data_IF_633533415259
#
_entry.id   IF_633533415259
#
_cell.length_a   1.000
_cell.length_b   1.000
_cell.length_c   1.000
_cell.angle_alpha   90.00
_cell.angle_beta   90.00
_cell.angle_gamma   90.00
#
_symmetry.space_group_name_H-M   'P 1'
#
loop_
_entity.id
_entity.type
_entity.pdbx_description
1 polymer ?
#
# COMPACT_ATOMS: atom_id res chain seq x y z
N UNK A 1 -1.39 -47.83 -20.35
CA UNK A 1 -2.03 -46.54 -19.28
C UNK A 1 -1.35 -45.45 -19.92
N UNK A 2 -1.97 -44.26 -20.17
CA UNK A 2 -1.99 -43.12 -20.55
C UNK A 2 -1.17 -42.16 -19.77
N UNK A 3 -0.93 -42.74 -18.11
CA UNK A 3 0.01 -42.47 -17.04
C UNK A 3 1.44 -42.85 -17.28
N UNK A 4 1.60 -43.99 -17.88
CA UNK A 4 2.94 -44.13 -18.56
C UNK A 4 3.91 -43.40 -19.09
N UNK A 5 2.81 -42.69 -20.17
CA UNK A 5 2.99 -41.71 -21.29
C UNK A 5 3.74 -40.64 -20.46
N UNK A 6 3.15 -40.25 -19.78
CA UNK A 6 3.25 -38.82 -18.92
C UNK A 6 4.01 -38.97 -17.65
N UNK A 7 4.46 -40.04 -17.11
CA UNK A 7 5.30 -40.50 -16.28
C UNK A 7 6.55 -40.53 -16.89
N UNK A 8 6.62 -40.88 -17.76
CA UNK A 8 7.66 -41.22 -19.06
C UNK A 8 8.41 -39.72 -19.56
N UNK A 9 7.23 -38.63 -19.50
CA UNK A 9 7.51 -37.05 -20.01
C UNK A 9 9.07 -36.81 -19.77
N UNK A 10 9.96 -36.96 -18.67
CA UNK A 10 11.24 -35.86 -18.19
C UNK A 10 12.49 -36.71 -19.08
N UNK A 11 12.34 -37.68 -19.53
CA UNK A 11 13.45 -38.14 -20.43
C UNK A 11 12.69 -38.53 -22.34
N UNK A 12 11.66 -38.34 -22.40
CA UNK A 12 10.64 -38.72 -23.42
C UNK A 12 10.63 -37.78 -24.34
N UNK A 13 10.56 -36.88 -23.58
CA UNK A 13 10.21 -35.21 -24.24
C UNK A 13 11.60 -34.55 -24.85
N UNK A 14 12.39 -35.57 -24.84
CA UNK A 14 14.25 -35.04 -25.36
C UNK A 14 14.55 -36.37 -26.11
N UNK A 15 13.79 -37.21 -26.21
CA UNK A 15 14.11 -38.45 -27.56
C UNK A 15 15.47 -39.09 -26.42
N UNK A 16 15.17 -39.36 -25.27
CA UNK A 16 16.37 -40.37 -24.68
C UNK A 16 16.03 -41.56 -24.84
N UNK A 17 16.87 -42.65 -25.23
CA UNK A 17 18.19 -42.53 -25.10
C UNK A 17 18.62 -41.98 -26.35
N UNK A 18 17.95 -42.03 -27.63
CA UNK A 18 18.63 -42.05 -29.02
C UNK A 18 19.06 -40.04 -28.83
N UNK A 19 18.39 -39.64 -28.67
CA UNK A 19 18.42 -38.30 -28.58
C UNK A 19 18.68 -37.25 -27.05
N UNK A 20 19.36 -36.60 -27.04
CA UNK A 20 19.06 -35.59 -25.84
C UNK A 20 19.83 -35.69 -24.62
N UNK A 21 20.77 -36.66 -24.73
CA UNK A 21 21.25 -37.42 -23.52
C UNK A 21 22.02 -36.45 -22.49
N UNK A 22 22.65 -35.23 -23.11
CA UNK A 22 23.19 -34.35 -22.25
C UNK A 22 22.19 -33.47 -21.32
N UNK A 23 21.23 -32.90 -22.04
CA UNK A 23 20.55 -32.22 -21.86
C UNK A 23 19.53 -32.66 -20.80
N UNK A 24 18.95 -33.66 -21.04
CA UNK A 24 18.48 -34.62 -20.04
C UNK A 24 19.31 -35.14 -18.35
N UNK A 25 20.51 -35.35 -18.42
CA UNK A 25 21.31 -35.58 -17.52
C UNK A 25 21.54 -33.84 -16.93
N UNK A 26 21.59 -32.95 -17.55
CA UNK A 26 21.89 -31.51 -16.81
C UNK A 26 20.01 -31.06 -16.45
N UNK A 27 18.94 -31.61 -16.96
CA UNK A 27 18.05 -30.66 -16.40
C UNK A 27 17.10 -32.16 -15.48
N UNK A 28 17.83 -33.13 -15.21
CA UNK A 28 16.71 -34.27 -14.49
C UNK A 28 17.82 -34.61 -13.08
N UNK A 29 17.38 -34.46 -12.19
CA UNK A 29 15.74 -34.62 -11.83
C UNK A 29 15.45 -33.39 -11.62
N UNK A 30 14.52 -32.77 -11.86
CA UNK A 30 13.46 -31.37 -12.45
C UNK A 30 13.25 -31.00 -10.45
N UNK A 31 13.79 -29.24 -10.69
CA UNK A 31 13.75 -28.92 -9.23
C UNK A 31 12.87 -28.47 -8.79
N UNK A 32 11.12 -28.42 -9.15
CA UNK A 32 10.39 -27.95 -8.69
C UNK A 32 9.14 -28.70 -9.58
N UNK A 33 7.94 -29.17 -9.33
CA UNK A 33 6.76 -29.03 -9.72
C UNK A 33 5.67 -29.16 -9.57
N UNK A 34 4.58 -28.37 -9.85
CA UNK A 34 3.07 -28.01 -9.04
C UNK A 34 1.90 -28.33 -9.72
N UNK A 35 1.06 -29.03 -8.81
CA UNK A 35 -0.46 -29.64 -9.80
C UNK A 35 -1.25 -30.01 -8.25
N UNK A 36 -3.15 -30.33 -8.89
CA UNK A 36 -3.48 -30.26 -7.96
C UNK A 36 -3.52 -31.77 -7.11
N UNK A 37 -4.09 -32.02 -6.39
CA UNK A 37 -3.93 -33.24 -5.52
C UNK A 37 -4.78 -34.46 -5.70
N UNK A 38 -5.15 -34.17 -7.23
CA UNK A 38 -5.57 -35.58 -8.15
C UNK A 38 -4.25 -36.14 -8.35
N UNK A 39 -3.75 -35.44 -8.32
CA UNK A 39 -2.14 -35.73 -9.08
C UNK A 39 -1.79 -36.74 -8.45
N UNK A 40 -1.43 -36.69 -7.37
CA UNK A 40 -0.77 -37.82 -5.80
C UNK A 40 -1.12 -38.91 -6.55
N UNK A 41 -1.85 -39.35 -6.74
CA UNK A 41 -2.33 -41.22 -7.41
C UNK A 41 -2.07 -40.87 -9.03
N UNK A 42 -1.95 -39.83 -9.82
CA UNK A 42 -1.72 -39.89 -11.16
C UNK A 42 -0.37 -39.32 -11.46
N UNK A 43 0.24 -38.51 -12.08
CA UNK A 43 1.11 -38.05 -12.47
C UNK A 43 2.31 -38.06 -11.56
N UNK A 44 2.31 -37.54 -10.21
CA UNK A 44 3.40 -37.51 -9.46
C UNK A 44 3.90 -38.86 -9.02
N UNK A 45 2.86 -39.76 -9.00
CA UNK A 45 3.29 -41.39 -8.64
C UNK A 45 3.77 -42.12 -9.61
N UNK A 46 3.26 -41.63 -11.10
CA UNK A 46 4.09 -42.66 -12.31
C UNK A 46 5.29 -41.54 -12.65
N UNK A 47 5.54 -40.34 -12.47
CA UNK A 47 6.84 -39.70 -12.48
C UNK A 47 8.20 -40.57 -11.30
N UNK A 48 7.73 -40.41 -10.05
CA UNK A 48 8.79 -41.14 -9.22
C UNK A 48 8.53 -42.62 -9.32
N UNK A 49 7.20 -43.19 -9.74
CA UNK A 49 7.68 -44.72 -10.07
C UNK A 49 8.42 -45.09 -10.97
N UNK A 50 8.69 -44.57 -12.62
CA UNK A 50 9.30 -44.75 -13.47
C UNK A 50 10.94 -44.09 -13.46
N UNK A 51 11.28 -43.34 -13.20
CA UNK A 51 12.24 -42.71 -12.23
C UNK A 51 12.90 -43.58 -11.58
N UNK A 52 12.19 -44.43 -10.78
CA UNK A 52 12.91 -44.79 -10.18
C UNK A 52 13.30 -46.36 -10.52
N UNK A 53 12.67 -46.85 -11.17
CA UNK A 53 12.19 -48.44 -12.06
C UNK A 53 13.66 -48.10 -12.55
N UNK A 54 13.73 -46.97 -13.75
CA UNK A 54 14.98 -46.72 -14.78
C UNK A 54 15.90 -46.43 -14.27
N UNK A 55 16.03 -45.31 -13.79
CA UNK A 55 17.26 -44.67 -13.38
C UNK A 55 17.60 -44.86 -11.85
N UNK A 56 16.69 -45.37 -10.85
CA UNK A 56 17.04 -45.63 -9.45
C UNK A 56 16.94 -44.05 -8.91
N UNK A 57 16.73 -43.18 -9.22
CA UNK A 57 16.36 -41.92 -8.46
C UNK A 57 14.96 -40.96 -8.49
N UNK A 58 14.94 -40.51 -7.47
CA UNK A 58 13.46 -39.28 -7.74
C UNK A 58 13.52 -38.78 -9.18
N UNK A 59 12.37 -38.08 -9.73
CA UNK A 59 11.87 -37.56 -10.97
C UNK A 59 11.75 -35.91 -10.24
N UNK A 60 11.89 -35.13 -9.37
CA UNK A 60 11.63 -33.71 -9.12
C UNK A 60 12.20 -33.98 -7.49
N UNK A 61 12.82 -32.61 -7.01
CA UNK A 61 13.49 -32.24 -5.75
C UNK A 61 12.48 -31.50 -4.81
N UNK A 62 11.47 -30.80 -5.53
CA UNK A 62 10.52 -30.29 -4.91
C UNK A 62 9.32 -30.13 -5.02
N UNK A 63 7.88 -30.59 -4.85
CA UNK A 63 6.40 -30.27 -5.03
C UNK A 63 5.36 -29.70 -4.41
N UNK A 64 4.79 -28.66 -5.32
CA UNK A 64 3.45 -27.80 -4.31
C UNK A 64 2.38 -28.75 -4.71
N UNK A 65 1.42 -29.10 -4.39
CA UNK A 65 0.20 -29.78 -4.48
C UNK A 65 -0.77 -28.93 -4.04
N UNK A 66 -1.44 -28.67 -4.71
CA UNK A 66 -2.44 -27.47 -4.91
C UNK A 66 -4.08 -27.84 -4.55
N UNK A 67 -5.12 -27.14 -3.97
CA UNK A 67 -6.34 -27.61 -3.89
C UNK A 67 -6.72 -27.56 -5.18
N UNK A 68 -8.36 -27.40 -4.99
CA UNK A 68 -8.84 -27.28 -5.85
C UNK A 68 -9.55 -25.53 -6.45
N UNK A 69 -9.73 -25.33 -7.72
CA UNK A 69 -10.83 -24.22 -7.68
C UNK A 69 -12.08 -24.17 -7.18
N UNK A 70 -12.98 -24.03 -6.77
CA UNK A 70 -14.27 -23.82 -6.41
C UNK A 70 -15.12 -22.66 -6.70
N UNK A 71 -16.66 -22.47 -7.05
CA UNK A 71 -17.34 -21.74 -7.07
C UNK A 71 -17.24 -20.90 -5.67
N UNK A 72 -17.95 -19.51 -5.31
CA UNK A 72 -18.03 -19.04 -4.06
C UNK A 72 -18.57 -19.94 -3.06
N UNK A 73 -19.22 -20.89 -3.23
CA UNK A 73 -20.20 -22.14 -2.41
C UNK A 73 -19.47 -23.37 -2.38
N UNK A 74 -18.02 -23.30 -2.97
CA UNK A 74 -17.02 -24.67 -2.70
C UNK A 74 -17.70 -25.59 -2.92
N UNK A 75 -18.71 -25.35 -4.76
CA UNK A 75 -18.54 -26.32 -4.87
C UNK A 75 -18.07 -26.64 -6.56
N UNK A 76 -17.88 -27.74 -6.83
CA UNK A 76 -16.44 -27.86 -7.78
C UNK A 76 -16.87 -27.50 -9.25
N UNK A 77 -16.45 -26.65 -10.21
CA UNK A 77 -16.71 -26.11 -11.18
C UNK A 77 -16.69 -27.22 -12.50
N UNK A 78 -18.11 -26.77 -12.92
CA UNK A 78 -18.43 -28.00 -13.84
C UNK A 78 -19.11 -27.12 -14.90
N UNK A 79 -19.54 -27.68 -16.32
CA UNK A 79 -19.97 -26.79 -17.61
C UNK A 79 -21.69 -27.09 -17.05
N UNK A 80 -22.18 -28.41 -16.73
CA UNK A 80 -23.10 -28.89 -16.38
C UNK A 80 -24.09 -27.96 -15.32
N UNK A 81 -23.30 -27.24 -14.44
CA UNK A 81 -23.84 -26.04 -13.18
C UNK A 81 -23.66 -24.94 -13.36
N UNK A 82 -22.98 -24.49 -14.83
CA UNK A 82 -23.16 -22.85 -14.98
C UNK A 82 -21.94 -22.24 -14.46
N UNK A 83 -21.23 -23.11 -13.60
CA UNK A 83 -20.44 -22.00 -12.48
C UNK A 83 -18.89 -22.19 -13.10
N UNK A 84 -18.65 -22.95 -13.93
CA UNK A 84 -17.49 -22.37 -14.22
C UNK A 84 -16.41 -21.11 -14.57
N UNK A 85 -15.62 -21.00 -14.46
CA UNK A 85 -14.84 -19.57 -13.93
C UNK A 85 -14.15 -19.67 -15.32
N UNK A 86 -14.48 -18.82 -16.36
CA UNK A 86 -13.94 -18.98 -17.51
C UNK A 86 -12.74 -17.95 -16.96
N UNK A 87 -11.56 -18.43 -17.64
CA UNK A 87 -10.47 -17.42 -17.59
C UNK A 87 -9.64 -16.42 -18.07
N UNK A 88 -10.56 -16.17 -19.22
CA UNK A 88 -10.67 -14.78 -20.39
C UNK A 88 -11.19 -14.01 -19.36
N UNK A 89 -12.60 -14.36 -19.23
CA UNK A 89 -13.67 -13.32 -18.88
C UNK A 89 -13.14 -12.85 -17.60
N UNK A 90 -12.13 -13.64 -16.49
CA UNK A 90 -11.23 -13.02 -15.66
C UNK A 90 -9.93 -11.99 -15.88
N UNK A 91 -9.67 -12.80 -16.65
CA UNK A 91 -8.23 -11.86 -17.30
C UNK A 91 -8.99 -10.33 -17.96
N UNK A 92 -10.05 -10.09 -18.54
CA UNK A 92 -10.70 -9.27 -19.58
C UNK A 92 -11.16 -8.11 -18.19
N UNK A 93 -12.06 -8.84 -17.09
CA UNK A 93 -12.29 -7.81 -16.26
C UNK A 93 -11.67 -7.53 -15.14
N UNK A 94 -10.78 -8.28 -14.83
CA UNK A 94 -9.81 -7.98 -12.97
C UNK A 94 -8.26 -7.83 -13.83
N UNK A 95 -7.74 -8.21 -14.95
CA UNK A 95 -6.47 -8.25 -15.09
C UNK A 95 -5.95 -9.82 -14.88
N UNK A 96 -5.01 -10.32 -15.53
CA UNK A 96 -4.03 -11.25 -15.12
C UNK A 96 -3.43 -11.58 -13.58
N UNK A 97 -2.74 -10.37 -13.24
CA UNK A 97 -2.39 -9.74 -12.29
C UNK A 97 -2.93 -10.09 -11.18
N UNK A 98 -4.24 -9.52 -11.26
CA UNK A 98 -5.22 -9.53 -9.80
C UNK A 98 -5.55 -11.38 -9.61
N UNK A 99 -5.78 -12.06 -10.88
CA UNK A 99 -6.05 -13.19 -10.57
C UNK A 99 -4.92 -14.16 -9.71
N UNK A 100 -3.93 -13.94 -10.25
CA UNK A 100 -2.27 -14.27 -9.88
C UNK A 100 -1.99 -13.74 -8.61
N UNK A 101 -2.42 -12.70 -8.14
CA UNK A 101 -1.73 -12.26 -6.68
C UNK A 101 -3.47 -12.69 -5.63
N UNK A 102 -4.59 -13.30 -6.19
CA UNK A 102 -5.44 -13.94 -5.26
C UNK A 102 -5.18 -15.03 -4.77
N UNK A 103 -4.64 -15.70 -6.11
CA UNK A 103 -4.28 -17.29 -5.72
C UNK A 103 -2.98 -17.46 -4.50
N UNK A 104 -2.13 -16.31 -4.38
CA UNK A 104 -1.19 -16.35 -3.49
C UNK A 104 -1.64 -15.43 -2.41
N UNK A 105 -2.63 -15.19 -1.94
CA UNK A 105 -3.15 -14.22 -0.86
C UNK A 105 -4.38 -15.05 -0.41
N UNK A 106 -5.43 -15.66 -1.20
CA UNK A 106 -6.53 -15.81 -0.45
C UNK A 106 -6.56 -16.78 0.43
N UNK A 107 -5.67 -17.70 0.38
CA UNK A 107 -5.96 -19.04 1.00
C UNK A 107 -4.43 -19.87 0.93
N UNK A 108 -4.63 -20.84 2.37
CA UNK A 108 -3.20 -21.66 2.44
C UNK A 108 -2.90 -22.84 1.14
N UNK A 109 -1.78 -23.08 0.55
CA UNK A 109 -1.64 -24.08 -0.32
C UNK A 109 -2.20 -25.56 0.32
N UNK A 110 -2.64 -25.54 -1.05
CA UNK A 110 -3.23 -27.24 -0.51
C UNK A 110 -4.80 -26.89 0.04
N UNK A 111 -5.38 -26.02 0.30
CA UNK A 111 -6.96 -25.83 0.20
C UNK A 111 -7.26 -25.48 -0.75
N UNK A 112 -8.75 -25.65 -0.83
CA UNK A 112 -9.47 -25.36 -2.40
C UNK A 112 -9.74 -23.88 -2.14
N UNK A 113 -9.60 -23.03 -3.60
CA UNK A 113 -10.34 -21.72 -4.11
C UNK A 113 -11.22 -21.44 -4.05
N UNK A 114 -12.41 -20.87 -3.09
CA UNK A 114 -13.40 -19.93 -3.48
C UNK A 114 -13.81 -19.17 -4.49
N UNK A 115 -13.71 -19.27 -5.55
CA UNK A 115 -13.41 -18.23 -6.67
C UNK A 115 -14.05 -17.26 -7.23
N UNK A 116 -14.66 -16.17 -7.32
CA UNK A 116 -15.73 -15.22 -7.81
C UNK A 116 -15.60 -13.75 -7.90
N UNK A 117 -16.22 -12.83 -8.83
CA UNK A 117 -15.28 -11.81 -9.25
C UNK A 117 -15.89 -10.67 -8.15
N UNK A 118 -16.41 -11.03 -6.90
CA UNK A 118 -16.65 -10.23 -5.63
C UNK A 118 -14.93 -10.44 -4.99
N UNK A 119 -14.21 -11.53 -4.68
CA UNK A 119 -13.51 -12.00 -4.33
C UNK A 119 -12.26 -11.34 -5.16
N UNK A 120 -11.99 -11.20 -6.50
CA UNK A 120 -11.19 -10.78 -7.37
C UNK A 120 -11.08 -9.27 -7.33
N UNK A 121 -12.58 -9.01 -7.32
CA UNK A 121 -12.55 -6.89 -6.76
C UNK A 121 -11.96 -7.56 -5.87
N UNK A 122 -12.25 -7.33 -4.86
CA UNK A 122 -11.81 -7.19 -3.39
C UNK A 122 -10.25 -7.36 -3.15
N UNK A 123 -9.55 -7.67 -3.93
CA UNK A 123 -8.21 -8.27 -4.76
C UNK A 123 -7.76 -7.16 -4.99
N UNK A 124 -8.07 -6.57 -5.95
CA UNK A 124 -7.89 -5.01 -6.84
C UNK A 124 -7.88 -4.30 -5.96
N UNK A 125 -8.87 -4.35 -5.19
CA UNK A 125 -9.35 -2.71 -4.16
C UNK A 125 -8.24 -2.94 -3.14
N UNK A 126 -8.22 -4.24 -2.40
CA UNK A 126 -7.15 -4.43 -1.17
C UNK A 126 -5.85 -3.58 -1.49
N UNK A 127 -4.88 -4.11 -2.83
CA UNK A 127 -4.03 -4.07 -3.41
C UNK A 127 -3.85 -3.44 -4.48
N UNK A 128 -3.77 -3.80 -5.63
CA UNK A 128 -3.65 -2.63 -6.68
C UNK A 128 -3.97 -1.21 -6.96
N UNK A 129 -5.07 -1.03 -6.79
CA UNK A 129 -6.02 0.23 -6.21
C UNK A 129 -4.56 1.00 -5.56
N UNK A 130 -4.27 0.57 -3.52
CA UNK A 130 -3.67 1.25 -3.37
C UNK A 130 -2.21 1.47 -3.96
N UNK A 131 -1.44 0.30 -4.70
CA UNK A 131 -0.21 0.39 -4.90
C UNK A 131 -0.17 1.33 -6.45
N UNK A 132 -1.11 1.34 -7.29
CA UNK A 132 -1.19 2.47 -8.07
C UNK A 132 -1.70 3.71 -7.83
N UNK A 133 -2.14 3.76 -6.66
CA UNK A 133 -2.04 5.62 -6.11
C UNK A 133 -0.72 5.59 -5.19
N UNK A 134 0.19 5.06 -4.35
CA UNK A 134 1.18 4.97 -4.08
C UNK A 134 2.19 5.51 -5.19
N UNK A 135 2.35 4.59 -6.22
CA UNK A 135 3.16 4.62 -7.31
C UNK A 135 2.64 6.20 -8.03
N UNK A 136 1.65 6.43 -8.58
CA UNK A 136 0.67 7.70 -8.96
C UNK A 136 1.16 8.89 -8.20
N UNK A 137 1.18 9.05 -7.09
CA UNK A 137 1.32 9.80 -6.29
C UNK A 137 3.15 10.38 -6.72
N UNK A 138 3.75 9.15 -6.80
CA UNK A 138 5.33 9.61 -6.95
C UNK A 138 5.69 9.88 -7.42
N UNK A 139 5.14 9.50 -9.12
CA UNK A 139 5.54 10.09 -10.34
C UNK A 139 4.68 11.52 -10.33
N UNK A 140 4.13 11.73 -9.96
CA UNK A 140 3.22 13.17 -10.10
C UNK A 140 4.07 14.39 -9.15
N UNK A 141 4.61 13.48 -8.64
CA UNK A 141 5.13 15.03 -7.50
C UNK A 141 6.88 14.99 -8.11
N UNK A 142 7.21 13.64 -7.78
CA UNK A 142 8.82 13.52 -8.65
C UNK A 142 9.05 14.77 -9.72
N UNK A 143 7.88 14.09 -10.55
CA UNK A 143 7.59 15.07 -12.03
C UNK A 143 8.01 16.79 -11.65
N UNK A 144 7.15 16.94 -11.21
CA UNK A 144 6.93 18.19 -10.72
C UNK A 144 8.03 18.87 -10.41
N UNK A 145 8.93 17.94 -9.34
CA UNK A 145 10.13 18.70 -8.92
C UNK A 145 11.42 18.60 -9.13
N UNK A 146 11.08 17.86 -10.81
CA UNK A 146 12.58 17.30 -11.14
C UNK A 146 13.45 16.25 -10.07
N UNK A 147 12.66 15.41 -9.98
CA UNK A 147 13.10 14.14 -9.07
C UNK A 147 14.36 13.75 -9.84
N UNK A 148 15.35 13.08 -9.32
CA UNK A 148 16.74 12.68 -9.90
C UNK A 148 17.01 11.45 -8.94
N UNK A 149 17.10 10.12 -9.48
CA UNK A 149 17.74 8.90 -8.69
C UNK A 149 18.73 8.45 -8.79
N UNK A 150 19.37 9.68 -9.40
CA UNK A 150 20.91 9.61 -9.20
C UNK A 150 21.79 10.74 -8.49
N UNK A 151 20.99 11.10 -7.73
CA UNK A 151 21.54 12.08 -6.52
C UNK A 151 22.06 11.74 -5.66
N UNK A 152 22.78 11.59 -4.32
CA UNK A 152 23.26 11.01 -3.54
C UNK A 152 22.55 10.96 -2.59
N UNK A 153 22.38 9.94 -2.17
CA UNK A 153 21.50 9.31 -0.84
C UNK A 153 21.57 10.35 0.16
N UNK A 154 20.43 10.91 0.83
CA UNK A 154 20.66 11.13 2.14
C UNK A 154 20.67 10.02 2.89
N UNK A 155 21.68 9.48 3.85
CA UNK A 155 21.93 8.80 4.99
C UNK A 155 20.81 8.24 5.49
N UNK A 156 20.15 6.91 5.93
CA UNK A 156 19.14 6.50 6.42
C UNK A 156 18.76 7.16 8.00
N UNK A 157 19.93 7.28 8.81
CA UNK A 157 20.11 7.52 10.34
C UNK A 157 19.83 9.07 10.25
N UNK A 158 20.21 9.72 9.36
CA UNK A 158 19.30 11.09 8.90
C UNK A 158 18.21 11.24 8.15
N UNK A 159 17.56 10.87 7.95
CA UNK A 159 16.24 10.95 7.42
C UNK A 159 15.25 10.46 8.48
N UNK A 160 14.26 11.47 7.89
CA UNK A 160 12.95 11.71 9.15
C UNK A 160 12.64 10.34 9.67
N UNK A 161 11.98 10.12 10.80
CA UNK A 161 11.75 8.99 11.75
C UNK A 161 10.91 8.16 10.85
N UNK A 162 9.93 8.46 9.73
CA UNK A 162 8.90 7.97 9.07
C UNK A 162 10.06 7.10 7.61
N UNK A 163 10.83 7.97 7.80
CA UNK A 163 11.22 6.97 6.19
C UNK A 163 12.56 6.13 7.28
N UNK A 164 13.53 6.23 8.42
CA UNK A 164 13.92 5.05 8.92
C UNK A 164 13.10 4.08 9.27
N UNK A 165 12.06 3.94 9.96
CA UNK A 165 10.70 2.85 10.06
C UNK A 165 10.23 2.72 8.68
N UNK A 166 10.00 3.17 7.95
CA UNK A 166 9.74 2.79 6.41
C UNK A 166 10.72 1.73 5.63
N UNK A 167 12.43 2.30 5.72
CA UNK A 167 13.43 1.36 5.29
C UNK A 167 13.80 0.27 6.48
N UNK A 168 13.38 0.60 7.62
CA UNK A 168 13.62 -0.91 8.03
C UNK A 168 12.35 -1.92 8.12
N UNK A 169 11.01 -1.76 7.63
CA UNK A 169 10.11 -2.54 7.36
C UNK A 169 10.70 -3.28 5.88
N UNK A 170 11.17 -2.28 5.18
CA UNK A 170 11.55 -2.81 3.52
C UNK A 170 12.97 -3.58 3.48
N UNK A 171 13.52 -3.68 4.96
CA UNK A 171 14.62 -4.69 4.80
C UNK A 171 13.61 -6.04 5.22
N UNK A 172 13.00 -5.97 6.48
CA UNK A 172 12.64 -7.00 6.88
C UNK A 172 11.17 -7.80 5.93
N UNK A 173 10.91 -6.75 5.34
CA UNK A 173 10.21 -7.32 3.87
C UNK A 173 10.87 -8.30 3.09
N UNK A 174 12.18 -7.40 2.41
CA UNK A 174 13.27 -8.54 1.72
C UNK A 174 13.39 -9.87 1.66
N UNK A 175 13.81 -9.66 3.35
CA UNK A 175 14.16 -10.96 3.81
C UNK A 175 12.96 -12.23 4.20
N UNK A 176 12.29 -11.47 4.71
CA UNK A 176 10.53 -12.26 4.41
C UNK A 176 10.19 -12.83 3.55
N UNK A 177 9.93 -12.49 2.33
CA UNK A 177 10.22 -12.68 1.06
C UNK A 177 10.63 -13.78 0.61
N UNK A 178 12.26 -13.31 0.41
CA UNK A 178 13.34 -13.93 0.10
C UNK A 178 13.03 -15.21 0.81
N UNK A 179 13.12 -15.71 1.97
CA UNK A 179 13.16 -17.01 2.68
C UNK A 179 11.63 -17.86 2.43
N UNK A 180 10.87 -16.84 2.48
CA UNK A 180 9.59 -17.88 2.02
C UNK A 180 9.47 -18.26 0.61
N UNK A 181 10.08 -17.49 -0.19
CA UNK A 181 10.28 -18.16 -1.96
C UNK A 181 11.42 -19.24 -1.83
N UNK A 182 12.20 -19.16 -1.21
CA UNK A 182 13.61 -20.39 -0.95
C UNK A 182 12.75 -21.82 -0.33
N UNK A 183 11.92 -21.14 0.35
CA UNK A 183 11.02 -22.60 1.77
C UNK A 183 9.94 -22.78 0.88
N UNK A 184 9.60 -22.22 -0.87
CA UNK A 184 8.38 -22.68 -1.24
C UNK A 184 7.07 -22.33 -1.07
N UNK A 185 7.49 -21.14 0.28
CA UNK A 185 6.21 -20.83 0.63
C UNK A 185 5.50 -19.55 0.42
N UNK A 186 4.84 -18.86 -0.77
CA UNK A 186 4.34 -18.12 -1.68
C UNK A 186 3.68 -17.11 -0.79
N UNK A 187 2.63 -18.00 -0.02
CA UNK A 187 1.52 -16.75 0.64
C UNK A 187 1.66 -15.80 1.73
N UNK A 188 3.08 -16.81 2.52
CA UNK A 188 3.37 -15.09 3.94
C UNK A 188 3.87 -14.55 2.66
N UNK A 189 4.79 -14.42 1.97
CA UNK A 189 5.51 -13.77 1.11
C UNK A 189 4.48 -12.11 0.10
N UNK A 190 3.81 -13.25 -0.53
CA UNK A 190 2.96 -12.10 -0.72
C UNK A 190 1.44 -11.20 0.11
N UNK A 191 1.26 -11.85 1.29
CA UNK A 191 0.48 -10.88 2.16
C UNK A 191 1.12 -9.95 2.63
N UNK A 192 2.37 -10.35 2.88
CA UNK A 192 3.74 -9.25 3.67
C UNK A 192 3.91 -8.18 2.71
N UNK A 193 3.81 -8.32 1.43
CA UNK A 193 4.51 -7.67 0.15
C UNK A 193 2.77 -6.65 1.00
N UNK A 194 1.41 -7.28 0.79
CA UNK A 194 0.60 -6.70 0.37
C UNK A 194 0.31 -5.63 1.94
N UNK A 195 0.46 -6.46 3.04
CA UNK A 195 0.77 -5.01 4.67
C UNK A 195 1.31 -4.31 4.38
N UNK A 196 2.90 -4.54 3.26
CA UNK A 196 3.84 -3.23 3.60
C UNK A 196 3.45 -2.17 2.58
N UNK A 197 2.36 -2.79 1.60
CA UNK A 197 1.89 -1.67 0.46
C UNK A 197 0.79 -0.67 1.45
N UNK A 198 -0.06 -1.30 2.19
CA UNK A 198 -1.07 -0.82 3.01
C UNK A 198 -0.35 0.16 4.29
N UNK A 199 1.06 0.04 4.55
CA UNK A 199 2.10 0.67 5.34
C UNK A 199 2.04 1.79 4.66
N UNK A 200 2.90 1.89 2.93
CA UNK A 200 3.36 2.46 2.01
C UNK A 200 2.19 3.62 2.23
N UNK A 201 0.70 3.46 1.88
CA UNK A 201 -0.25 4.34 1.52
C UNK A 201 -0.66 4.91 3.10
N UNK A 202 -1.63 4.35 3.60
CA UNK A 202 -2.01 4.73 4.92
C UNK A 202 -1.48 5.48 5.81
N UNK A 203 -0.01 5.22 5.97
CA UNK A 203 0.83 6.00 7.13
C UNK A 203 1.62 6.32 6.44
N UNK A 204 2.65 5.99 5.59
CA UNK A 204 3.66 6.68 5.69
C UNK A 204 3.39 8.00 3.89
N UNK A 205 2.81 7.73 3.14
CA UNK A 205 2.77 8.88 2.38
C UNK A 205 1.72 9.62 2.91
N UNK A 206 0.43 9.13 3.83
CA UNK A 206 -0.35 10.01 4.24
C UNK A 206 -0.45 11.01 4.72
N UNK A 207 1.35 10.42 6.01
CA UNK A 207 1.95 11.70 6.94
C UNK A 207 2.83 12.18 6.42
N UNK A 208 3.31 11.74 5.20
CA UNK A 208 4.72 12.70 4.56
C UNK A 208 4.04 13.53 3.46
N UNK A 209 2.58 13.56 2.80
CA UNK A 209 2.44 14.47 2.00
C UNK A 209 2.78 16.00 2.32
N UNK A 210 3.12 16.13 3.10
CA UNK A 210 3.96 18.00 3.60
C UNK A 210 5.10 18.15 3.48
N UNK A 211 5.99 16.84 3.09
CA UNK A 211 7.10 16.54 2.88
C UNK A 211 7.30 16.84 1.30
N UNK A 212 6.51 16.50 0.25
CA UNK A 212 6.51 16.32 -1.11
C UNK A 212 5.82 17.85 -1.27
N UNK A 213 4.90 18.68 -1.17
CA UNK A 213 4.59 20.02 -1.60
C UNK A 213 5.29 20.74 -0.72
N UNK A 214 5.06 21.25 0.06
CA UNK A 214 5.42 22.18 1.11
C UNK A 214 6.64 22.08 2.07
N UNK A 215 7.82 21.50 1.64
CA UNK A 215 8.85 21.16 2.50
C UNK A 215 9.82 22.53 2.94
N UNK A 216 10.30 22.47 4.21
CA UNK A 216 11.03 23.81 4.72
C UNK A 216 12.44 23.80 4.61
N UNK A 217 12.75 22.59 4.33
CA UNK A 217 14.03 22.04 4.04
C UNK A 217 13.89 20.84 2.50
N UNK A 218 14.79 21.30 1.60
CA UNK A 218 14.97 20.44 0.76
C UNK A 218 16.02 19.11 0.87
N UNK A 219 16.76 19.40 1.56
CA UNK A 219 17.30 18.00 2.11
C UNK A 219 16.03 16.53 2.64
N UNK A 220 15.19 17.08 3.54
CA UNK A 220 14.32 16.65 4.09
C UNK A 220 13.10 15.74 3.01
N UNK A 221 12.82 16.48 1.80
CA UNK A 221 12.47 16.19 0.62
C UNK A 221 12.89 15.90 0.07
N UNK A 222 14.11 15.73 -0.70
CA UNK A 222 15.09 14.57 -1.14
C UNK A 222 14.98 13.39 -0.17
N UNK A 223 14.96 13.24 0.97
CA UNK A 223 14.93 11.90 1.23
C UNK A 223 13.72 11.08 1.24
N UNK A 224 12.51 11.86 1.55
CA UNK A 224 11.48 11.52 1.20
C UNK A 224 10.66 10.90 -0.13
N UNK A 225 11.38 11.24 -1.27
CA UNK A 225 11.54 11.55 -2.44
C UNK A 225 12.40 9.71 -2.64
N UNK A 226 13.47 9.74 -2.03
CA UNK A 226 14.78 8.91 -2.48
C UNK A 226 13.99 7.07 -1.54
N UNK A 227 13.09 7.51 -0.10
CA UNK A 227 12.57 6.36 0.50
C UNK A 227 11.37 5.89 -0.19
N UNK A 228 10.51 6.58 -1.13
CA UNK A 228 9.50 6.15 -1.39
C UNK A 228 9.97 6.02 -3.10
N UNK A 229 10.61 6.18 -3.52
CA UNK A 229 11.48 5.29 -4.84
C UNK A 229 11.80 4.31 -4.77
N UNK A 230 12.93 4.00 -3.60
CA UNK A 230 13.58 2.86 -3.06
C UNK A 230 12.59 1.91 -2.61
N UNK A 231 11.35 2.20 -2.00
CA UNK A 231 10.20 1.47 -1.33
C UNK A 231 9.60 1.12 -3.05
N UNK A 232 9.60 1.73 -3.95
CA UNK A 232 8.28 1.61 -4.86
C UNK A 232 8.87 0.27 -5.98
N UNK A 233 10.50 0.69 -6.13
CA UNK A 233 11.21 -0.17 -7.05
C UNK A 233 11.30 -0.93 -6.28
N UNK A 234 11.63 -1.28 -4.93
CA UNK A 234 12.26 -2.69 -4.45
C UNK A 234 10.44 -3.48 -4.12
N UNK A 235 9.45 -3.20 -4.05
CA UNK A 235 8.31 -3.47 -3.95
C UNK A 235 7.96 -4.68 -5.31
N UNK A 236 8.27 -3.28 -6.51
CA UNK A 236 8.08 -4.01 -7.57
C UNK A 236 9.17 -5.35 -8.38
N UNK A 237 9.96 -5.16 -7.70
CA UNK A 237 11.20 -6.38 -7.85
C UNK A 237 10.52 -7.73 -7.33
N UNK A 238 9.81 -7.28 -5.89
CA UNK A 238 9.32 -8.42 -5.01
C UNK A 238 8.23 -9.18 -4.99
N UNK A 239 7.87 -8.54 -5.81
CA UNK A 239 5.95 -8.80 -6.56
C UNK A 239 6.38 -9.52 -7.82
N UNK A 240 7.24 -9.02 -8.63
CA UNK A 240 7.44 -9.68 -9.60
C UNK A 240 7.15 -11.44 -10.27
N UNK A 241 7.57 -12.22 -9.61
CA UNK A 241 7.66 -13.40 -9.48
C UNK A 241 5.64 -13.64 -9.35
N UNK A 242 4.83 -12.76 -8.44
CA UNK A 242 3.39 -13.23 -8.40
C UNK A 242 2.52 -11.75 -9.54
N UNK A 243 2.95 -10.84 -10.25
CA UNK A 243 2.36 -9.84 -10.62
C UNK A 243 2.89 -9.21 -11.69
N UNK A 244 3.81 -10.19 -12.56
CA UNK A 244 4.72 -9.71 -13.58
C UNK A 244 4.40 -8.32 -14.27
N UNK A 245 3.01 -8.35 -14.62
CA UNK A 245 2.19 -6.96 -15.54
C UNK A 245 2.91 -5.62 -14.86
N UNK A 246 2.30 -5.77 -13.70
CA UNK A 246 2.29 -4.18 -12.89
C UNK A 246 3.61 -4.22 -12.58
N UNK A 247 4.26 -4.88 -11.59
CA UNK A 247 5.80 -4.96 -11.43
C UNK A 247 6.75 -4.32 -12.39
N UNK A 248 6.58 -4.95 -13.76
CA UNK A 248 7.36 -4.73 -14.63
C UNK A 248 6.83 -3.28 -15.26
N UNK A 249 5.38 -2.90 -15.54
CA UNK A 249 5.52 -1.64 -15.76
C UNK A 249 5.52 -0.22 -14.50
N UNK A 250 5.30 -0.43 -13.49
CA UNK A 250 5.84 0.15 -12.54
C UNK A 250 7.28 0.02 -12.76
N UNK A 251 8.31 -0.89 -12.60
CA UNK A 251 9.46 -0.77 -12.73
C UNK A 251 10.44 0.12 -13.93
N UNK A 252 9.70 -0.38 -14.93
CA UNK A 252 9.92 0.48 -16.64
C UNK A 252 10.51 1.99 -16.36
N UNK A 253 9.05 2.21 -15.50
CA UNK A 253 9.33 3.89 -15.52
C UNK A 253 10.26 4.20 -14.32
N UNK A 254 10.25 3.58 -13.18
CA UNK A 254 11.26 3.95 -12.57
C UNK A 254 12.85 3.41 -12.78
N UNK A 255 12.76 2.88 -13.54
CA UNK A 255 14.51 2.29 -14.03
C UNK A 255 15.33 2.78 -15.50
N UNK A 256 14.50 3.76 -15.95
CA UNK A 256 15.11 4.00 -17.47
C UNK A 256 15.02 3.28 -18.43
N UNK A 257 13.10 2.39 -18.75
CA UNK A 257 12.74 1.12 -19.68
C UNK A 257 13.33 -0.03 -18.94
N UNK A 258 14.65 -0.37 -18.48
CA UNK A 258 14.50 -1.80 -17.73
C UNK A 258 13.32 -2.67 -17.29
N UNK A 259 13.60 -3.75 -17.88
CA UNK A 259 12.60 -4.66 -17.51
C UNK A 259 12.93 -5.08 -15.79
N UNK A 260 11.90 -5.47 -15.05
CA UNK A 260 12.14 -6.00 -13.18
C UNK A 260 12.73 -7.71 -13.98
N UNK A 261 11.87 -8.32 -14.87
CA UNK A 261 12.48 -10.06 -14.94
C UNK A 261 14.15 -9.75 -15.66
N UNK A 262 14.86 -8.69 -15.64
CA UNK A 262 16.27 -8.94 -15.86
C UNK A 262 16.90 -8.07 -14.94
N UNK A 263 15.72 -8.14 -13.92
CA UNK A 263 16.79 -7.38 -12.90
C UNK A 263 17.27 -8.72 -11.59
N UNK A 264 18.49 -8.68 -10.66
CA UNK A 264 18.85 -9.27 -9.83
C UNK A 264 17.72 -9.40 -8.59
N UNK A 265 17.21 -10.07 -8.10
CA UNK A 265 16.44 -10.31 -6.82
C UNK A 265 16.74 -9.01 -5.63
N UNK A 266 16.15 -8.48 -5.20
CA UNK A 266 16.22 -6.98 -4.00
C UNK A 266 17.04 -7.81 -3.00
N UNK A 267 18.21 -7.27 -2.48
CA UNK A 267 18.57 -7.12 -1.12
C UNK A 267 17.93 -5.96 -0.16
N UNK A 268 18.20 -6.98 0.79
CA UNK A 268 17.75 -6.05 1.93
C UNK A 268 18.48 -4.96 2.25
N UNK A 269 18.07 -3.52 2.24
CA UNK A 269 18.65 -2.31 2.62
C UNK A 269 19.35 -2.82 4.24
N UNK A 270 20.51 -2.04 3.98
CA UNK A 270 21.33 -1.98 5.74
C UNK A 270 20.66 -1.22 6.68
N UNK A 271 19.15 -1.08 6.89
CA UNK A 271 18.68 0.35 7.25
C UNK A 271 17.79 -0.50 8.46
N UNK A 272 18.22 -1.90 9.03
CA UNK A 272 17.18 -2.58 10.54
C UNK A 272 17.09 -1.28 11.33
N UNK A 273 15.98 -0.91 12.02
CA UNK A 273 15.89 -0.47 13.19
C UNK A 273 14.94 -0.92 13.73
N UNK A 274 14.81 -1.94 14.90
CA UNK A 274 13.84 -2.49 15.37
C UNK A 274 13.20 -1.91 16.76
N UNK A 275 14.29 -0.83 17.19
CA UNK A 275 13.46 0.29 18.13
C UNK A 275 12.38 1.07 17.27
N UNK A 276 12.71 1.34 16.22
CA UNK A 276 11.95 2.09 15.37
C UNK A 276 10.54 2.17 15.34
N UNK A 277 11.13 0.77 14.85
CA UNK A 277 9.74 -0.11 14.47
C UNK A 277 8.74 -0.45 16.11
N UNK A 278 9.33 -0.76 16.71
CA UNK A 278 8.65 -1.13 17.79
C UNK A 278 7.89 0.23 18.39
N UNK A 279 8.56 1.31 18.63
CA UNK A 279 8.05 2.78 19.06
C UNK A 279 7.16 3.01 17.82
N UNK A 280 7.09 2.57 16.40
CA UNK A 280 6.22 3.20 15.80
C UNK A 280 5.04 2.40 15.87
N UNK A 281 4.96 1.20 16.53
CA UNK A 281 3.98 0.03 16.67
C UNK A 281 2.86 0.91 17.90
N UNK A 282 3.88 1.25 18.85
CA UNK A 282 3.42 1.88 20.27
C UNK A 282 2.44 2.95 19.46
N UNK A 283 3.03 3.97 18.92
CA UNK A 283 2.21 5.07 18.09
C UNK A 283 1.44 4.96 17.36
N UNK A 284 1.23 3.80 16.66
CA UNK A 284 -0.10 3.76 16.29
C UNK A 284 -1.43 2.69 17.20
N UNK A 285 -0.99 1.84 18.09
CA UNK A 285 -1.59 1.77 18.87
C UNK A 285 -2.19 2.55 19.76
N UNK A 286 -1.37 3.98 20.30
CA UNK A 286 -1.68 5.11 21.07
C UNK A 286 -2.66 5.67 19.96
N UNK A 287 -2.74 5.76 18.89
CA UNK A 287 -3.12 6.35 17.82
C UNK A 287 -4.57 6.14 17.74
N UNK A 288 -4.56 4.90 17.67
CA UNK A 288 -6.19 3.77 17.60
C UNK A 288 -7.02 4.01 18.83
N UNK A 289 -6.17 3.58 19.95
CA UNK A 289 -7.03 4.43 21.94
C UNK A 289 -7.05 5.53 22.01
N UNK A 290 -6.42 6.70 21.04
CA UNK A 290 -6.60 7.77 21.25
C UNK A 290 -7.95 8.33 20.35
N UNK A 291 -8.03 7.66 19.04
CA UNK A 291 -9.52 8.28 18.06
C UNK A 291 -10.73 7.09 18.76
N UNK A 292 -10.57 6.00 19.34
CA UNK A 292 -11.79 5.44 19.75
C UNK A 292 -12.47 5.96 21.13
N UNK A 293 -11.25 6.96 22.26
CA UNK A 293 -11.66 7.83 22.93
C UNK A 293 -12.23 8.73 22.49
N UNK A 294 -11.95 9.37 21.41
CA UNK A 294 -12.55 10.92 20.84
C UNK A 294 -14.01 10.28 20.24
N UNK A 295 -14.18 9.14 19.24
CA UNK A 295 -15.35 8.38 19.32
C UNK A 295 -16.25 8.38 20.34
N UNK A 296 -15.85 7.94 21.19
CA UNK A 296 -16.48 7.22 22.55
C UNK A 296 -17.25 8.94 23.35
N UNK A 297 -16.48 10.05 22.85
CA UNK A 297 -16.77 11.52 23.14
C UNK A 297 -17.48 12.56 22.49
N UNK A 298 -17.85 11.46 21.23
CA UNK A 298 -17.98 12.39 20.37
C UNK A 298 -17.73 13.38 19.39
N UNK A 299 -16.58 13.52 19.56
CA UNK A 299 -15.53 14.36 19.47
C UNK A 299 -14.40 14.19 18.30
N UNK A 300 -15.38 15.22 16.60
CA UNK A 300 -14.73 15.14 15.48
C UNK A 300 -13.10 15.12 15.75
N UNK A 301 -12.05 14.43 14.92
CA UNK A 301 -10.74 15.01 14.72
C UNK A 301 -10.05 16.03 14.42
N UNK A 302 -11.11 16.39 13.16
CA UNK A 302 -10.45 17.93 13.04
C UNK A 302 -11.05 19.25 13.94
N UNK A 303 -11.48 18.43 15.05
CA UNK A 303 -11.67 19.92 16.04
C UNK A 303 -10.52 19.41 17.54
N UNK A 304 -9.17 20.37 17.25
CA UNK A 304 -7.89 20.06 18.08
C UNK A 304 -8.35 20.43 19.89
N UNK A 305 -8.05 19.61 20.31
CA UNK A 305 -8.37 19.29 22.19
C UNK A 305 -6.72 19.66 22.71
N UNK A 306 -7.14 20.45 23.88
CA UNK A 306 -5.61 20.80 24.70
C UNK A 306 -4.82 19.91 24.65
N UNK A 307 -5.23 18.57 25.24
CA UNK A 307 -4.38 17.41 25.37
C UNK A 307 -4.63 16.11 25.72
N UNK A 308 -3.84 14.67 25.45
CA UNK A 308 -4.21 13.98 25.93
C UNK A 308 -3.15 12.91 26.90
N UNK A 309 -4.08 12.17 27.92
CA UNK A 309 -3.05 11.25 28.61
C UNK A 309 -3.37 10.14 28.22
N UNK A 310 -1.60 8.90 27.61
CA UNK A 310 -2.02 8.07 27.14
C UNK A 310 -1.19 7.30 27.60
N UNK A 311 -1.87 5.85 27.95
CA UNK A 311 -0.73 4.88 28.65
C UNK A 311 0.53 4.07 28.03
N UNK A 312 1.22 3.70 29.04
CA UNK A 312 2.71 3.59 28.90
C UNK A 312 3.40 4.19 28.72
N UNK A 313 4.80 3.92 28.56
CA UNK A 313 5.89 4.83 28.74
C UNK A 313 5.94 5.36 27.67
N UNK A 314 6.59 6.60 27.70
CA UNK A 314 6.99 8.09 26.82
C UNK A 314 7.15 7.12 25.12
N UNK A 315 6.85 8.19 24.27
CA UNK A 315 7.37 7.92 23.34
C UNK A 315 8.74 8.60 22.79
N UNK A 316 9.53 8.30 21.82
CA UNK A 316 10.52 9.36 21.64
C UNK A 316 9.48 10.62 20.53
N UNK A 317 10.27 11.99 21.40
CA UNK A 317 9.48 13.18 20.77
C UNK A 317 9.35 13.23 19.08
N UNK A 318 10.12 12.62 18.57
CA UNK A 318 9.65 12.89 16.96
C UNK A 318 8.26 11.96 16.66
N UNK A 319 8.31 10.63 17.25
CA UNK A 319 7.69 9.89 17.34
C UNK A 319 5.98 10.46 17.85
N UNK A 320 5.68 10.69 18.72
CA UNK A 320 5.43 11.87 19.80
C UNK A 320 4.56 12.78 19.19
N UNK A 321 5.38 13.30 18.46
CA UNK A 321 4.56 14.12 17.51
C UNK A 321 4.14 13.47 16.25
N UNK A 322 4.17 12.59 15.95
CA UNK A 322 3.41 12.07 15.03
C UNK A 322 1.79 11.30 15.34
N UNK A 323 1.80 11.05 17.03
CA UNK A 323 0.91 10.78 17.07
C UNK A 323 -0.08 11.89 17.60
N UNK A 324 0.50 12.92 18.26
CA UNK A 324 -0.18 14.13 18.60
C UNK A 324 -0.88 14.89 17.52
N UNK A 325 0.00 15.24 16.31
CA UNK A 325 -0.90 15.41 14.82
C UNK A 325 -1.95 14.54 14.59
N UNK A 326 -2.05 13.07 14.34
CA UNK A 326 -2.94 12.16 14.49
C UNK A 326 -4.16 12.40 14.81
N UNK A 327 -3.57 12.46 16.37
CA UNK A 327 -4.98 12.87 17.10
C UNK A 327 -5.37 14.36 17.41
N UNK A 328 -4.86 14.80 16.58
CA UNK A 328 -5.00 16.27 16.78
C UNK A 328 -4.91 17.57 18.10
N UNK A 329 -4.30 17.24 19.02
CA UNK A 329 -4.24 17.20 20.49
C UNK A 329 -2.64 18.70 20.46
N UNK A 330 -2.65 19.29 21.60
CA UNK A 330 -1.90 19.88 21.67
C UNK A 330 -0.40 19.75 22.76
N UNK A 331 -1.03 18.63 23.18
CA UNK A 331 0.01 17.84 24.70
C UNK A 331 -0.23 16.58 24.53
N UNK A 332 0.62 15.82 24.83
CA UNK A 332 0.42 14.55 24.68
C UNK A 332 1.27 14.38 26.61
N UNK A 333 0.47 13.48 27.39
CA UNK A 333 1.48 13.05 28.32
C UNK A 333 0.94 11.42 28.48
N UNK A 334 2.24 10.65 29.16
CA UNK A 334 2.23 9.29 29.20
C UNK A 334 2.26 8.72 30.95
N UNK A 335 1.80 7.34 30.51
CA UNK A 335 1.69 6.99 32.53
C UNK A 335 0.53 6.85 33.17
N UNK A 336 -0.67 6.79 32.41
CA UNK A 336 -1.93 6.73 32.76
C UNK A 336 -2.04 5.51 32.84
N UNK A 337 -3.41 4.67 33.70
CA UNK A 337 -3.87 3.25 33.22
C UNK A 337 -4.64 3.62 32.03
N UNK A 338 -5.21 4.17 31.99
CA UNK A 338 -6.41 4.34 30.71
C UNK A 338 -5.82 5.63 29.94
N UNK A 339 -6.96 5.73 28.59
CA UNK A 339 -6.47 6.71 27.67
C UNK A 339 -8.10 8.14 28.54
N UNK A 340 -7.52 9.28 28.76
CA UNK A 340 -7.93 10.53 29.14
C UNK A 340 -7.67 11.85 28.22
N UNK A 341 -8.97 11.93 27.60
CA UNK A 341 -8.91 13.33 27.08
C UNK A 341 -9.29 14.30 27.42
N UNK A 342 -8.71 15.81 27.01
CA UNK A 342 -9.25 16.38 27.71
C UNK A 342 -10.33 17.00 26.63
N UNK A 343 -11.45 17.34 27.18
CA UNK A 343 -12.94 17.58 26.32
C UNK A 343 -13.42 18.86 26.60
N UNK A 344 -12.32 19.56 27.60
CA UNK A 344 -12.84 21.20 27.62
C UNK A 344 -12.47 22.35 25.82
N UNK A 345 -13.55 22.73 25.08
CA UNK A 345 -12.81 23.32 24.27
C UNK A 345 -13.28 24.62 24.76
N UNK A 346 -11.99 25.20 24.67
CA UNK A 346 -11.66 26.68 24.57
C UNK A 346 -12.09 27.45 23.28
N UNK A 347 -12.40 29.05 23.08
CA UNK A 347 -12.12 29.84 22.30
C UNK A 347 -11.38 29.51 20.94
N UNK A 348 -10.35 29.57 21.55
CA UNK A 348 -8.91 29.42 20.53
C UNK A 348 -8.83 28.14 19.64
N UNK A 349 -9.61 27.07 20.26
CA UNK A 349 -9.64 25.73 19.91
C UNK A 349 -10.77 25.54 19.08
N UNK A 350 -11.69 26.21 19.27
CA UNK A 350 -12.99 26.25 18.78
C UNK A 350 -12.96 26.74 17.51
N UNK A 351 -12.39 28.17 17.42
CA UNK A 351 -11.93 28.92 16.04
C UNK A 351 -10.76 28.20 14.99
N UNK A 352 -9.88 27.48 15.51
CA UNK A 352 -8.73 26.46 14.74
C UNK A 352 -9.75 25.14 14.54
N UNK A 353 -10.87 24.63 15.22
CA UNK A 353 -11.49 23.34 14.54
C UNK A 353 -12.56 24.19 13.30
N UNK A 354 -13.07 24.83 13.73
CA UNK A 354 -13.77 25.90 12.27
C UNK A 354 -13.09 26.19 11.43
N UNK A 355 -11.62 26.84 11.73
CA UNK A 355 -10.57 27.11 10.20
C UNK A 355 -10.07 25.83 9.28
N UNK A 356 -10.24 24.37 10.58
CA UNK A 356 -9.93 22.83 9.33
C UNK A 356 -10.94 22.93 9.51
N UNK A 357 -11.81 22.72 9.20
CA UNK A 357 -13.29 22.61 8.23
C UNK A 357 -13.61 23.66 7.08
N UNK A 358 -13.27 24.55 7.30
CA UNK A 358 -13.05 25.85 6.29
C UNK A 358 -12.42 24.97 5.18
N UNK A 359 -10.63 24.96 5.80
CA UNK A 359 -10.10 24.28 4.69
C UNK A 359 -10.33 23.16 3.80
N UNK A 360 -10.99 22.16 4.50
CA UNK A 360 -12.31 20.89 4.27
C UNK A 360 -12.25 21.00 3.11
N UNK A 361 -14.02 21.96 3.52
CA UNK A 361 -14.72 22.28 2.21
C UNK A 361 -13.94 23.38 1.10
N UNK A 362 -13.16 23.69 0.97
CA UNK A 362 -12.15 24.36 0.23
C UNK A 362 -11.80 23.37 -0.80
N UNK A 363 -10.84 22.51 -0.40
CA UNK A 363 -10.15 21.44 -1.13
C UNK A 363 -11.37 20.28 -1.57
N UNK A 364 -12.42 19.90 -0.94
CA UNK A 364 -13.64 19.09 -1.66
C UNK A 364 -13.86 20.34 -2.46
N UNK A 365 -13.88 21.11 -2.74
CA UNK A 365 -14.69 21.96 -3.78
C UNK A 365 -13.23 22.41 -5.04
N UNK A 366 -12.11 22.42 -4.55
CA UNK A 366 -11.13 22.14 -5.72
C UNK A 366 -11.01 21.01 -6.72
N UNK A 367 -11.62 19.83 -5.85
CA UNK A 367 -11.75 18.31 -6.31
C UNK A 367 -12.41 18.49 -7.10
N UNK A 368 -14.24 18.66 -6.90
CA UNK A 368 -14.91 19.37 -7.51
C UNK A 368 -15.32 19.83 -8.33
N UNK A 369 -14.36 21.26 -8.85
CA UNK A 369 -13.54 21.41 -9.88
C UNK A 369 -12.72 20.89 -10.79
N UNK A 370 -11.78 19.93 -10.54
CA UNK A 370 -11.16 19.26 -11.29
C UNK A 370 -9.77 19.95 -11.37
N UNK A 371 -9.46 20.82 -10.14
CA UNK A 371 -8.27 21.55 -10.21
C UNK A 371 -6.59 20.78 -9.79
N UNK A 372 -5.35 20.77 -10.66
CA UNK A 372 -4.91 19.97 -10.81
C UNK A 372 -3.84 20.78 -8.99
N UNK A 373 -3.31 19.68 -8.57
CA UNK A 373 -2.52 20.36 -6.89
C UNK A 373 -1.73 21.28 -7.09
N UNK A 374 -1.42 21.77 -8.31
CA UNK A 374 -0.44 23.18 -7.83
C UNK A 374 -1.09 23.68 -8.19
N UNK A 375 -2.12 24.19 -8.67
CA UNK A 375 -2.88 25.05 -9.19
C UNK A 375 -3.27 26.25 -8.18
N UNK A 376 -2.85 27.33 -7.92
CA UNK A 376 -3.15 28.11 -7.23
C UNK A 376 -5.01 29.03 -7.47
N UNK A 377 -5.52 29.40 -6.59
CA UNK A 377 -7.01 29.61 -6.48
C UNK A 377 -7.15 30.94 -5.84
N UNK A 378 -7.76 31.91 -6.01
CA UNK A 378 -8.86 32.62 -5.34
C UNK A 378 -9.53 32.43 -4.73
N UNK A 379 -9.71 32.33 -3.05
CA UNK A 379 -11.00 32.75 -2.61
C UNK A 379 -11.87 33.70 -2.41
N UNK A 380 -13.02 33.46 -2.69
CA UNK A 380 -14.48 34.18 -1.87
C UNK A 380 -15.19 33.69 -0.86
N UNK A 381 -15.38 34.15 0.00
CA UNK A 381 -16.20 33.67 1.02
C UNK A 381 -17.13 34.69 1.90
N UNK A 382 -18.17 34.19 2.16
CA UNK A 382 -19.22 35.40 2.73
C UNK A 382 -20.10 34.39 4.44
N UNK A 383 -19.71 34.56 5.59
CA UNK A 383 -19.52 33.85 6.36
C UNK A 383 -20.05 35.09 8.04
N UNK A 384 -20.46 34.66 8.71
CA UNK A 384 -20.56 35.36 9.76
C UNK A 384 -20.60 35.14 11.32
N UNK A 385 -20.72 35.11 12.35
CA UNK A 385 -20.14 34.62 13.91
C UNK A 385 -19.07 33.69 13.86
N UNK A 386 -18.77 33.09 14.41
CA UNK A 386 -17.93 32.31 14.49
C UNK A 386 -16.75 31.54 13.81
N UNK A 387 -17.55 31.43 12.28
CA UNK A 387 -16.83 31.15 11.04
C UNK A 387 -16.27 32.39 10.46
N UNK A 388 -16.71 33.74 10.44
CA UNK A 388 -16.17 35.02 10.08
C UNK A 388 -14.98 35.00 11.15
N UNK A 389 -14.69 34.98 12.22
CA UNK A 389 -13.53 35.12 13.22
C UNK A 389 -12.78 33.98 12.95
N UNK A 390 -13.16 32.85 12.89
CA UNK A 390 -12.16 31.48 12.50
C UNK A 390 -11.23 32.38 11.17
N UNK A 391 -11.95 32.55 10.26
CA UNK A 391 -11.44 32.81 8.70
C UNK A 391 -10.19 34.04 9.15
N UNK A 392 -10.72 35.03 9.92
CA UNK A 392 -10.11 36.25 9.99
C UNK A 392 -9.10 35.54 10.85
N UNK A 393 -8.82 34.87 11.73
CA UNK A 393 -7.73 34.37 12.58
C UNK A 393 -6.66 33.31 11.99
N UNK A 394 -7.33 32.93 11.36
CA UNK A 394 -6.24 31.65 10.86
C UNK A 394 -6.32 31.38 9.47
N UNK A 395 -6.57 32.76 8.60
CA UNK A 395 -6.19 33.02 7.26
C UNK A 395 -5.37 32.82 6.34
N UNK A 396 -3.91 32.74 7.21
CA UNK A 396 -2.90 32.54 6.81
C UNK A 396 -2.63 31.20 6.64
N UNK A 397 -3.31 30.03 7.56
CA UNK A 397 -3.07 28.76 7.89
C UNK A 397 -4.13 28.32 6.83
N UNK A 398 -5.63 28.73 6.63
CA UNK A 398 -6.29 28.68 5.31
C UNK A 398 -6.09 28.61 3.91
N UNK A 399 -5.14 29.70 3.87
CA UNK A 399 -4.64 30.18 2.64
C UNK A 399 -3.18 28.54 2.24
N UNK A 400 -2.26 29.04 2.86
CA UNK A 400 -1.53 27.73 3.14
C UNK A 400 -1.97 26.13 2.44
N UNK A 401 -3.20 25.90 3.71
CA UNK A 401 -3.26 24.29 3.24
C UNK A 401 -4.31 24.32 1.95
N UNK A 402 -4.43 25.63 1.30
CA UNK A 402 -5.71 25.80 0.06
C UNK A 402 -5.25 25.78 -0.87
N UNK A 403 -3.86 26.17 -1.10
CA UNK A 403 -2.83 27.32 -2.22
C UNK A 403 -3.96 28.24 -2.36
N UNK A 404 -4.58 28.95 -1.91
CA UNK A 404 -5.50 30.60 -1.91
C UNK A 404 -4.37 31.36 -1.94
N UNK A 405 -4.19 32.29 -2.79
CA UNK A 405 -3.64 33.24 -2.52
C UNK A 405 -4.30 34.73 -2.27
N UNK A 406 -5.49 34.45 -2.29
CA UNK A 406 -6.45 35.56 -2.08
C UNK A 406 -7.66 35.07 -0.98
N UNK A 407 -7.80 35.44 0.52
CA UNK A 407 -8.99 34.80 0.73
C UNK A 407 -9.92 36.18 1.56
N UNK A 408 -10.70 36.62 0.17
CA UNK A 408 -11.85 37.54 0.70
C UNK A 408 -13.01 37.53 0.94
N UNK A 409 -13.55 38.28 2.12
CA UNK A 409 -14.37 38.33 2.38
C UNK A 409 -15.64 39.01 0.87
N UNK A 410 -16.83 38.63 0.91
CA UNK A 410 -18.22 38.79 0.14
C UNK A 410 -18.56 38.01 -1.46
N UNK A 411 -19.50 38.21 -1.37
CA UNK A 411 -20.12 37.57 -2.88
C UNK A 411 -19.38 38.20 -4.34
N UNK A 412 -19.63 37.81 -5.26
CA UNK A 412 -18.53 38.46 -6.51
C UNK A 412 -19.51 37.51 -7.79
N UNK A 413 -19.98 38.06 -8.45
CA UNK A 413 -21.03 37.24 -9.50
C UNK A 413 -20.17 36.79 -10.67
N UNK A 414 -18.30 37.06 -10.97
CA UNK A 414 -17.48 36.70 -11.49
C UNK A 414 -17.23 34.94 -10.80
N UNK A 415 -17.54 34.60 -9.53
CA UNK A 415 -16.94 33.60 -8.77
C UNK A 415 -18.23 32.54 -8.65
N UNK A 416 -18.77 31.89 -9.13
CA UNK A 416 -19.53 30.65 -8.80
C UNK A 416 -19.56 29.64 -7.67
N UNK A 417 -20.52 30.59 -6.61
CA UNK A 417 -20.00 29.77 -5.47
C UNK A 417 -21.38 29.02 -5.02
N UNK A 418 -20.93 28.25 -3.55
CA UNK A 418 -22.09 27.47 -3.43
C UNK A 418 -22.34 27.53 -1.97
N UNK A 419 -23.46 27.40 -1.21
CA UNK A 419 -24.19 28.13 0.34
C UNK A 419 -24.06 26.62 1.22
N UNK A 420 -23.27 26.42 2.01
CA UNK A 420 -22.91 25.56 2.76
C UNK A 420 -23.27 25.60 4.66
N UNK A 421 -23.31 24.34 5.22
CA UNK A 421 -23.68 24.77 7.06
C UNK A 421 -22.51 23.63 7.49
N UNK A 422 -21.59 24.94 8.43
CA UNK A 422 -20.50 24.28 8.94
C UNK A 422 -20.82 24.43 10.21
N UNK A 423 -21.05 23.29 11.28
CA UNK A 423 -20.97 23.47 12.39
C UNK A 423 -22.48 24.25 12.97
N UNK A 424 -23.25 23.75 11.91
CA UNK A 424 -24.58 24.77 12.39
C UNK A 424 -24.61 26.48 12.14
N UNK A 425 -23.51 26.80 11.59
CA UNK A 425 -23.27 28.25 10.40
C UNK A 425 -23.51 28.24 9.30
N UNK A 426 -23.80 28.66 8.98
CA UNK A 426 -23.54 29.26 7.05
C UNK A 426 -22.75 29.61 6.61
N UNK A 427 -22.19 29.27 5.72
CA UNK A 427 -20.98 29.62 4.94
C UNK A 427 -21.39 29.88 3.36
N UNK A 428 -20.98 30.69 2.95
CA UNK A 428 -21.08 31.00 1.05
C UNK A 428 -19.04 30.81 0.51
N UNK A 429 -19.00 29.71 0.05
CA UNK A 429 -17.65 29.87 -0.65
C UNK A 429 -17.57 29.69 -1.99
N UNK A 430 -16.60 30.64 -3.01
CA UNK A 430 -16.18 30.41 -4.39
C UNK A 430 -14.76 30.48 -4.42
N UNK A 431 -14.40 29.82 -4.83
CA UNK A 431 -12.94 29.59 -5.80
C UNK A 431 -12.87 29.73 -7.33
N UNK A 432 -12.16 30.51 -7.77
CA UNK A 432 -11.43 30.86 -9.07
C UNK A 432 -9.64 30.26 -8.82
N UNK A 433 -9.77 29.75 -10.50
CA UNK A 433 -8.10 29.33 -10.56
C UNK A 433 -7.43 30.55 -11.11
N UNK A 434 -6.59 30.94 -10.37
CA UNK A 434 -5.42 31.99 -10.79
C UNK A 434 -4.73 31.72 -12.05
#
# INVERSE_FOLDING_TARGET
DTWFDSGSMPFAQRGYPRNGKDVFEETFPADFISEAVDQTRGWFYTLLAISTLLFNQNSYRNVICLGHVVDPKGKKASKSRGNVLDPNYLFDNFGSDAVRWYFYTSTQVGENYRTGDAALKETVQQFFIPLWNCYSFFVTYARLDNFDPAQPSVPVEERHVLDRWLMSKLSGLVATVTSGLDAYEPVEPARRIQRFVDDLSNWYIRRSRRRFWKSQSDRDKMAAYQTLYEALRTVSGLMAPFAPFAADAMYRNLSDGKSVHLSDFPVPPAAEDTQVEADMARARQAVESGLAARDAARLKVRQPLAGIVLPGDPLPEDIAAIVRDELNVKSITFGAPEVKLDTVIGEELKLEGLAREVVRVIQDRRKKLGLNVEDRIDTRYDADGMLARAIERHGDYIKSETLSVTLRLGRDDGFAGEQLMLEGEQIWIALKRN
#
